data_IF_121856973578
#
_entry.id   IF_121856973578
#
_cell.length_a   1.000
_cell.length_b   1.000
_cell.length_c   1.000
_cell.angle_alpha   90.00
_cell.angle_beta   90.00
_cell.angle_gamma   90.00
#
_symmetry.space_group_name_H-M   'P 1'
#
loop_
_entity.id
_entity.type
_entity.pdbx_description
1 polymer ?
#
# COMPACT_ATOMS: atom_id res chain seq x y z
N UNK A 1 34.03 18.67 7.41
CA UNK A 1 34.83 17.66 7.63
C UNK A 1 36.06 17.40 6.77
N UNK A 2 36.49 18.12 5.67
CA UNK A 2 37.29 17.80 5.16
C UNK A 2 37.61 16.18 4.11
N UNK A 3 35.99 15.66 4.16
CA UNK A 3 36.40 14.58 3.79
C UNK A 3 36.65 14.31 2.04
N UNK A 4 36.82 13.13 1.54
CA UNK A 4 37.03 12.95 -0.05
C UNK A 4 35.72 13.53 -0.70
N UNK A 5 35.78 13.42 -1.98
CA UNK A 5 34.30 13.55 -2.49
C UNK A 5 34.12 12.82 -3.09
N UNK A 6 35.53 11.47 -3.48
CA UNK A 6 34.89 9.85 -3.49
C UNK A 6 34.78 9.20 -2.38
N UNK A 7 33.13 8.49 -2.49
CA UNK A 7 32.94 7.36 -1.75
C UNK A 7 33.87 6.76 -1.26
N UNK A 8 34.41 6.46 0.07
CA UNK A 8 35.35 5.25 0.78
C UNK A 8 34.62 4.69 1.27
N UNK A 9 34.74 3.26 1.81
CA UNK A 9 34.50 2.25 3.32
C UNK A 9 34.09 3.17 4.52
N UNK A 10 34.92 4.43 4.58
CA UNK A 10 35.00 4.85 6.41
C UNK A 10 33.89 6.03 6.39
N UNK A 11 33.80 6.51 5.01
CA UNK A 11 32.22 7.34 4.76
C UNK A 11 31.11 7.09 4.83
N UNK A 12 30.77 5.77 3.83
CA UNK A 12 29.66 4.63 4.07
C UNK A 12 29.58 4.43 5.86
N UNK A 13 30.73 3.64 6.09
CA UNK A 13 30.68 3.55 7.83
C UNK A 13 30.21 4.30 8.92
N UNK A 14 30.49 5.75 8.80
CA UNK A 14 30.31 7.39 9.01
C UNK A 14 29.01 7.75 9.04
N UNK A 15 28.77 7.40 7.70
CA UNK A 15 26.86 7.89 7.85
C UNK A 15 25.97 6.88 8.02
N UNK A 16 26.52 5.30 7.90
CA UNK A 16 25.76 4.39 8.82
C UNK A 16 25.82 4.73 10.16
N UNK A 17 26.52 5.10 10.84
CA UNK A 17 26.31 4.99 12.42
C UNK A 17 26.23 6.33 12.63
N UNK A 18 26.78 7.48 12.02
CA UNK A 18 25.66 8.44 12.06
C UNK A 18 23.89 9.05 12.14
N UNK A 19 23.77 8.21 10.97
CA UNK A 19 22.22 8.11 10.42
C UNK A 19 21.58 7.49 11.46
N UNK A 20 22.22 6.32 12.33
CA UNK A 20 21.78 4.94 13.25
C UNK A 20 20.96 5.81 14.21
N UNK A 21 21.49 6.91 14.72
CA UNK A 21 21.48 7.60 15.76
C UNK A 21 19.98 8.33 15.67
N UNK A 22 19.71 8.69 14.73
CA UNK A 22 18.50 10.28 14.46
C UNK A 22 17.55 8.64 13.84
N UNK A 23 17.65 8.07 12.56
CA UNK A 23 16.35 6.87 12.08
C UNK A 23 17.30 5.40 12.77
N UNK A 24 15.69 4.34 12.25
CA UNK A 24 16.44 3.10 12.40
C UNK A 24 17.37 2.57 11.21
N UNK A 25 17.89 1.82 11.78
CA UNK A 25 18.98 0.82 10.85
C UNK A 25 18.44 0.34 9.77
N UNK A 26 17.46 -0.38 10.08
CA UNK A 26 16.78 -0.69 8.72
C UNK A 26 16.88 0.17 7.34
N UNK A 27 16.11 1.52 8.00
CA UNK A 27 16.17 2.69 6.90
C UNK A 27 17.03 3.21 6.30
N UNK A 28 18.13 3.16 7.32
CA UNK A 28 19.55 3.80 7.04
C UNK A 28 20.21 2.55 6.19
N UNK A 29 19.66 1.13 5.93
CA UNK A 29 20.45 0.12 4.99
C UNK A 29 19.83 0.52 3.75
N UNK A 30 18.37 0.87 3.89
CA UNK A 30 17.40 1.22 2.67
C UNK A 30 18.25 2.46 1.63
N UNK A 31 18.32 3.48 2.61
CA UNK A 31 19.06 4.66 1.95
C UNK A 31 19.99 4.64 1.61
N UNK A 32 21.17 3.97 2.02
CA UNK A 32 22.55 3.17 1.41
C UNK A 32 22.44 2.69 -0.08
N UNK A 33 21.97 1.95 0.35
CA UNK A 33 21.43 0.94 -1.30
C UNK A 33 20.78 2.24 -2.27
N UNK A 34 19.48 3.00 -2.06
CA UNK A 34 19.34 4.25 -2.48
C UNK A 34 20.74 5.03 -3.33
N UNK A 35 21.58 5.42 -2.20
CA UNK A 35 22.53 6.45 -2.41
C UNK A 35 24.04 5.71 -3.16
N UNK A 36 24.08 4.08 -3.14
CA UNK A 36 24.71 3.89 -3.93
C UNK A 36 24.21 3.26 -5.74
N UNK A 37 23.01 3.23 -5.51
CA UNK A 37 22.34 3.53 -7.09
C UNK A 37 22.35 4.28 -7.83
N UNK A 38 21.94 5.58 -6.94
CA UNK A 38 22.46 6.56 -7.47
C UNK A 38 23.97 7.39 -8.16
N UNK A 39 24.80 7.25 -7.20
CA UNK A 39 26.56 7.51 -7.30
C UNK A 39 27.01 6.62 -8.17
N UNK A 40 26.66 5.10 -8.80
CA UNK A 40 26.91 3.96 -9.93
C UNK A 40 27.63 4.59 -10.43
N UNK A 41 26.59 5.25 -11.26
CA UNK A 41 26.98 5.73 -12.69
C UNK A 41 27.80 7.01 -12.69
N UNK A 42 28.98 7.52 -11.34
CA UNK A 42 29.76 8.34 -11.22
C UNK A 42 30.98 8.03 -10.72
N UNK A 43 30.63 7.01 -9.72
CA UNK A 43 31.85 6.37 -8.60
C UNK A 43 31.49 4.41 -9.09
N UNK A 44 32.06 4.30 -10.20
CA UNK A 44 31.99 2.44 -10.29
C UNK A 44 32.34 1.58 -9.37
N UNK A 45 33.21 1.63 -8.35
CA UNK A 45 33.87 1.57 -7.09
C UNK A 45 33.37 1.08 -6.23
N UNK A 46 31.57 1.96 -5.90
CA UNK A 46 30.86 2.30 -4.88
C UNK A 46 29.90 0.94 -4.47
N UNK A 47 30.07 0.21 -5.24
CA UNK A 47 29.04 -0.67 -5.02
C UNK A 47 30.03 -1.78 -3.95
N UNK A 48 31.55 -2.19 -4.41
CA UNK A 48 32.19 -2.92 -3.99
C UNK A 48 32.75 -2.18 -2.27
N UNK A 49 32.30 -0.76 -2.36
CA UNK A 49 32.85 -0.58 -0.75
C UNK A 49 32.13 -0.73 0.11
N UNK A 50 30.25 -0.63 -0.68
CA UNK A 50 29.24 -0.39 0.09
C UNK A 50 29.32 -1.98 0.50
N UNK A 51 29.94 -2.94 -0.35
CA UNK A 51 29.87 -4.59 0.00
C UNK A 51 31.16 -4.44 1.26
N UNK A 52 32.12 -3.76 1.33
CA UNK A 52 32.95 -4.23 2.32
C UNK A 52 32.46 -4.40 3.71
N UNK A 53 33.68 -4.95 4.86
CA UNK A 53 33.04 -5.85 5.87
C UNK A 53 33.22 -4.78 6.63
N UNK A 54 33.94 -3.61 6.49
CA UNK A 54 33.38 -2.06 7.90
C UNK A 54 32.22 -2.09 7.46
N UNK A 55 31.90 -1.35 6.20
CA UNK A 55 30.23 -0.92 6.33
C UNK A 55 29.38 -2.33 6.73
N UNK A 56 29.51 -3.40 6.31
CA UNK A 56 28.44 -4.65 6.67
C UNK A 56 28.65 -4.99 8.12
N UNK A 57 29.70 -4.95 8.91
CA UNK A 57 29.39 -5.28 10.46
C UNK A 57 29.45 -3.65 11.14
N UNK A 58 29.79 -2.09 10.17
CA UNK A 58 28.55 -1.32 10.56
C UNK A 58 27.15 -1.46 10.76
N UNK A 59 26.80 -1.61 9.68
CA UNK A 59 25.40 -1.90 9.78
C UNK A 59 24.92 -2.32 10.74
N UNK A 60 25.64 -3.87 11.08
CA UNK A 60 24.82 -5.03 11.82
C UNK A 60 25.50 -4.44 13.21
N UNK A 61 26.81 -3.63 14.33
CA UNK A 61 26.66 -2.88 15.06
C UNK A 61 25.28 -2.07 15.16
N UNK A 62 25.13 -1.25 14.41
CA UNK A 62 23.83 0.20 14.47
C UNK A 62 22.79 -1.17 14.65
N UNK A 63 22.41 -1.89 13.78
CA UNK A 63 21.39 -2.58 13.98
C UNK A 63 20.76 -3.34 15.29
N UNK A 64 22.51 -3.89 16.34
CA UNK A 64 22.08 -4.32 17.74
C UNK A 64 22.17 -3.21 18.57
N UNK A 65 22.59 -2.37 18.45
CA UNK A 65 22.78 -1.26 19.03
C UNK A 65 21.33 0.20 19.59
N UNK A 66 20.54 0.16 18.18
CA UNK A 66 20.09 1.25 17.72
C UNK A 66 18.64 0.12 17.31
N UNK A 67 18.48 -0.58 16.99
CA UNK A 67 16.98 -1.60 16.33
C UNK A 67 16.14 -1.82 17.52
N UNK A 68 15.16 -1.31 16.91
CA UNK A 68 14.01 -1.36 17.58
C UNK A 68 13.24 -2.67 17.32
N UNK A 69 12.46 -3.28 18.41
CA UNK A 69 11.24 -4.57 17.48
C UNK A 69 10.35 -3.80 16.59
N UNK A 70 10.23 -4.50 15.60
CA UNK A 70 8.97 -4.40 14.58
C UNK A 70 7.59 -4.00 15.14
N UNK A 71 7.03 -3.26 15.37
CA UNK A 71 5.56 -3.57 15.42
C UNK A 71 4.55 -3.53 14.47
N UNK A 72 4.05 -4.74 14.15
CA UNK A 72 3.70 -5.13 12.96
C UNK A 72 2.63 -5.05 13.30
N UNK A 73 1.54 -4.28 12.39
CA UNK A 73 -0.26 -4.35 11.94
C UNK A 73 -0.31 -5.69 12.09
N UNK A 74 -1.28 -5.73 12.78
CA UNK A 74 -2.47 -7.15 12.59
C UNK A 74 -2.95 -7.29 11.46
N UNK A 75 -3.02 -8.64 10.84
CA UNK A 75 -3.64 -8.55 9.51
C UNK A 75 -5.28 -8.17 9.91
N UNK A 76 -6.53 -7.79 9.06
CA UNK A 76 -7.73 -7.77 9.58
C UNK A 76 -8.27 -9.14 8.72
N UNK A 77 -9.13 -8.94 9.27
CA UNK A 77 -10.33 -11.10 9.63
C UNK A 77 -11.45 -10.78 8.61
N UNK A 78 -11.56 -12.04 8.15
CA UNK A 78 -12.95 -11.59 7.59
C UNK A 78 -14.27 -11.70 8.81
N UNK A 79 -13.82 -12.12 10.04
CA UNK A 79 -14.84 -11.53 10.63
C UNK A 79 -14.76 -10.41 11.30
N UNK A 80 -13.66 -9.46 11.13
CA UNK A 80 -13.47 -8.02 11.60
C UNK A 80 -14.41 -7.13 9.90
N UNK A 81 -14.69 -8.16 8.66
CA UNK A 81 -15.48 -7.10 7.62
C UNK A 81 -16.46 -7.30 8.33
N UNK A 82 -17.09 -8.75 8.32
CA UNK A 82 -18.36 -8.92 8.94
C UNK A 82 -19.18 -7.99 9.90
N UNK A 83 -18.39 -8.01 10.92
CA UNK A 83 -18.58 -6.86 11.93
C UNK A 83 -18.75 -5.23 12.04
N UNK A 84 -17.60 -4.82 10.39
CA UNK A 84 -18.03 -3.44 10.03
C UNK A 84 -19.43 -3.48 8.91
N UNK A 85 -19.86 -4.88 8.23
CA UNK A 85 -20.90 -4.47 7.47
C UNK A 85 -22.09 -4.55 7.94
N UNK A 86 -22.34 -5.29 9.38
CA UNK A 86 -23.28 -5.48 10.60
C UNK A 86 -23.58 -4.10 11.33
N UNK A 87 -22.47 -3.62 11.77
CA UNK A 87 -22.11 -2.54 12.76
C UNK A 87 -22.34 -1.06 11.69
N UNK A 88 -21.99 -0.85 10.88
CA UNK A 88 -22.35 0.52 9.81
C UNK A 88 -23.35 0.99 9.97
N UNK A 89 -23.41 2.32 10.21
CA UNK A 89 -25.00 3.20 10.69
C UNK A 89 -25.57 3.41 9.39
N UNK A 90 -26.77 2.54 9.51
CA UNK A 90 -27.41 2.64 8.39
C UNK A 90 -28.76 4.02 8.04
N UNK A 91 -29.13 4.79 6.99
CA UNK A 91 -28.16 4.53 5.68
C UNK A 91 -27.46 4.99 5.28
N UNK A 92 -26.60 4.26 4.64
CA UNK A 92 -25.03 5.11 4.25
C UNK A 92 -24.97 6.10 3.60
N UNK A 93 -24.47 7.45 3.79
CA UNK A 93 -24.05 8.46 2.86
C UNK A 93 -23.46 7.94 1.31
N UNK A 94 -22.62 8.45 1.07
CA UNK A 94 -21.84 8.20 -0.33
C UNK A 94 -20.89 8.01 0.33
N UNK A 95 -19.96 8.72 0.81
CA UNK A 95 -19.01 8.42 1.28
C UNK A 95 -18.45 6.96 2.59
N UNK A 96 -19.82 6.76 2.89
CA UNK A 96 -19.73 5.70 3.51
C UNK A 96 -20.11 4.30 2.51
N UNK A 97 -20.65 4.58 2.09
CA UNK A 97 -20.74 3.34 0.76
C UNK A 97 -19.29 2.87 -0.40
N UNK A 98 -18.60 4.70 -0.72
CA UNK A 98 -17.04 4.16 -0.99
C UNK A 98 -16.25 3.87 0.03
N UNK A 99 -16.14 3.87 1.31
CA UNK A 99 -15.02 3.66 2.24
C UNK A 99 -15.60 2.10 2.45
N UNK A 100 -16.95 1.74 2.66
CA UNK A 100 -17.23 0.34 2.45
C UNK A 100 -16.87 -0.67 0.94
N UNK A 101 -16.81 -0.10 0.24
CA UNK A 101 -16.28 -0.71 -0.58
C UNK A 101 -14.98 -0.91 -1.33
N UNK A 102 -14.30 0.26 -0.90
CA UNK A 102 -12.55 0.55 -0.84
C UNK A 102 -11.92 -0.75 0.69
N UNK A 103 -12.90 -0.93 1.57
CA UNK A 103 -12.41 -1.74 2.31
C UNK A 103 -12.15 -3.55 1.92
N UNK A 104 -13.76 -3.43 1.34
CA UNK A 104 -13.66 -4.91 1.05
C UNK A 104 -12.98 -5.56 -0.50
N UNK A 105 -13.02 -4.08 -1.22
CA UNK A 105 -12.22 -4.29 -2.09
C UNK A 105 -10.60 -4.53 -2.08
N UNK A 106 -10.23 -3.51 -1.40
CA UNK A 106 -8.51 -3.51 -0.25
C UNK A 106 -8.16 -5.15 0.20
N UNK A 107 -9.33 -5.67 1.16
CA UNK A 107 -9.19 -7.28 1.47
C UNK A 107 -9.01 -7.92 0.43
N UNK A 108 -10.22 -8.13 -0.70
CA UNK A 108 -10.24 -9.72 -1.26
C UNK A 108 -9.43 -9.28 -2.79
N UNK A 109 -9.23 -7.94 -2.99
CA UNK A 109 -8.01 -7.78 -4.13
C UNK A 109 -7.13 -7.58 -3.83
N UNK A 110 -6.30 -8.01 -2.58
CA UNK A 110 -4.61 -7.89 -1.95
C UNK A 110 -4.02 -6.22 -2.49
N UNK A 111 -5.02 -5.58 -2.57
CA UNK A 111 -4.71 -4.38 -3.21
C UNK A 111 -3.82 -3.25 -2.03
N UNK A 112 -2.83 -2.84 -1.80
CA UNK A 112 -2.27 -1.60 -0.69
C UNK A 112 -3.30 -0.54 -0.89
N UNK A 113 -3.16 0.13 0.26
CA UNK A 113 -4.22 1.29 0.49
C UNK A 113 -4.18 2.39 -0.27
N UNK A 114 -2.33 2.50 -1.02
CA UNK A 114 -1.87 3.07 -1.79
C UNK A 114 -2.71 2.89 -3.25
N UNK A 115 -3.26 1.99 -3.64
CA UNK A 115 -3.71 2.05 -5.03
C UNK A 115 -5.49 2.18 -5.06
N UNK A 116 -5.49 2.77 -3.63
CA UNK A 116 -7.28 2.84 -3.42
C UNK A 116 -7.33 4.48 -3.26
N UNK A 117 -6.45 4.91 -2.58
CA UNK A 117 -6.62 6.50 -2.05
C UNK A 117 -5.50 7.25 -2.61
N UNK A 118 -5.70 8.53 -2.64
CA UNK A 118 -5.01 9.41 -3.21
C UNK A 118 -3.69 9.61 -2.01
N UNK A 119 -2.20 10.37 -2.15
CA UNK A 119 -1.48 10.50 -0.82
C UNK A 119 -2.06 11.91 -0.26
N UNK A 120 -1.73 12.03 0.87
CA UNK A 120 -1.91 12.91 1.77
C UNK A 120 -0.92 14.01 1.53
N UNK A 121 0.27 13.63 0.76
CA UNK A 121 1.51 14.34 0.42
C UNK A 121 1.41 15.13 -1.02
N UNK A 122 1.60 16.16 -1.64
CA UNK A 122 0.94 16.89 -2.82
C UNK A 122 2.52 16.10 -3.86
N UNK A 123 3.75 16.36 -3.34
CA UNK A 123 4.37 15.89 -4.37
C UNK A 123 4.52 14.30 -4.82
N UNK A 124 3.90 13.88 -4.20
CA UNK A 124 3.41 12.44 -5.01
C UNK A 124 2.49 11.71 -5.10
N UNK A 125 1.53 13.29 -5.65
CA UNK A 125 -0.39 12.59 -5.98
C UNK A 125 0.04 13.04 -7.22
N UNK A 126 -0.66 11.73 -8.30
CA UNK A 126 -0.15 11.75 -9.83
C UNK A 126 -1.38 10.88 -9.86
N UNK A 127 -2.25 12.01 -10.99
CA UNK A 127 -3.57 11.24 -11.39
C UNK A 127 -2.98 9.93 -12.37
N UNK A 128 -2.27 10.01 -13.27
CA UNK A 128 -2.15 8.87 -13.89
C UNK A 128 -2.13 7.77 -13.03
N UNK A 129 -1.65 7.71 -11.96
CA UNK A 129 -1.64 6.61 -11.27
C UNK A 129 -3.23 6.04 -10.11
N UNK A 130 -4.15 6.27 -10.75
CA UNK A 130 -5.38 6.31 -10.41
C UNK A 130 -6.69 5.51 -11.08
N UNK A 131 -6.98 4.31 -10.58
CA UNK A 131 -7.95 3.67 -11.15
C UNK A 131 -9.20 4.39 -11.92
N UNK A 132 -8.95 3.82 -13.06
CA UNK A 132 -10.45 5.05 -14.48
C UNK A 132 -11.79 3.96 -14.00
N UNK A 133 -12.43 4.54 -14.01
CA UNK A 133 -13.80 3.64 -13.95
C UNK A 133 -14.40 3.07 -14.94
N UNK A 134 -13.96 3.57 -16.35
CA UNK A 134 -13.99 2.95 -17.44
C UNK A 134 -13.50 1.36 -17.89
N UNK A 135 -12.64 1.12 -16.58
CA UNK A 135 -11.81 0.41 -17.00
C UNK A 135 -12.51 -1.50 -16.15
N UNK A 136 -13.68 -0.86 -15.61
CA UNK A 136 -15.06 -2.20 -14.64
C UNK A 136 -15.83 -2.38 -15.68
N UNK A 137 -15.13 -3.93 -15.67
CA UNK A 137 -16.14 -4.97 -15.69
C UNK A 137 -16.55 -5.37 -14.72
N UNK A 138 -18.16 -5.07 -14.72
CA UNK A 138 -19.04 -6.03 -13.81
C UNK A 138 -19.80 -6.99 -14.50
N UNK A 139 -19.77 -7.94 -13.84
CA UNK A 139 -20.67 -9.09 -14.67
C UNK A 139 -21.43 -9.92 -12.79
N UNK A 140 -22.18 -10.92 -12.87
CA UNK A 140 -23.06 -11.43 -11.92
C UNK A 140 -22.31 -12.37 -11.13
N UNK A 141 -21.08 -12.67 -11.29
CA UNK A 141 -20.29 -13.43 -10.38
C UNK A 141 -18.86 -12.50 -9.90
N UNK A 142 -18.84 -11.57 -10.46
CA UNK A 142 -17.21 -11.16 -10.16
C UNK A 142 -17.52 -9.42 -10.83
N UNK A 143 -16.20 -8.83 -10.52
CA UNK A 143 -15.92 -7.96 -11.49
C UNK A 143 -14.43 -8.01 -11.13
N UNK A 144 -13.69 -6.45 -12.25
CA UNK A 144 -12.82 -6.25 -12.47
C UNK A 144 -12.39 -4.88 -13.07
N UNK A 145 -10.77 -4.49 -12.66
CA UNK A 145 -11.02 -3.10 -13.13
C UNK A 145 -9.33 -3.19 -13.14
N UNK A 146 -8.63 -1.71 -14.15
CA UNK A 146 -7.10 -2.12 -14.14
C UNK A 146 -6.41 -1.34 -12.99
N UNK A 147 -5.46 -1.13 -12.58
CA UNK A 147 -4.70 -0.36 -11.98
C UNK A 147 -3.39 -0.02 -12.61
N UNK A 148 -3.47 1.43 -13.06
CA UNK A 148 -2.59 1.67 -14.20
C UNK A 148 -0.85 1.73 -13.90
N UNK A 149 -0.83 1.62 -12.81
CA UNK A 149 0.89 1.20 -12.29
C UNK A 149 1.19 0.73 -11.26
N UNK A 150 1.65 -0.76 -10.96
CA UNK A 150 2.45 -1.02 -10.23
C UNK A 150 3.93 -1.57 -10.30
N UNK A 151 4.39 -1.37 -9.02
CA UNK A 151 5.67 -1.20 -9.24
C UNK A 151 6.55 -2.31 -9.54
N UNK A 152 5.62 -3.62 -10.14
CA UNK A 152 6.59 -4.89 -10.74
C UNK A 152 5.47 -4.45 -12.20
N UNK A 153 5.47 -3.52 -12.87
CA UNK A 153 4.68 -3.53 -14.42
C UNK A 153 5.77 -2.99 -15.12
N UNK A 154 6.72 -3.61 -15.54
CA UNK A 154 7.97 -3.16 -16.26
C UNK A 154 7.18 -3.15 -18.08
N UNK A 155 6.08 -3.98 -17.81
CA UNK A 155 5.69 -3.38 -19.25
C UNK A 155 4.33 -2.54 -19.74
N UNK A 156 4.26 -1.89 -18.62
CA UNK A 156 2.65 -0.49 -18.56
C UNK A 156 1.39 -1.56 -18.90
N UNK A 157 0.82 -2.63 -18.78
CA UNK A 157 -0.25 -3.70 -19.58
C UNK A 157 -1.20 -3.65 -18.19
N UNK A 158 -0.74 -2.44 -17.11
CA UNK A 158 -1.86 -2.38 -16.24
C UNK A 158 -1.68 -3.89 -15.19
N UNK A 159 -2.47 -3.73 -13.79
CA UNK A 159 -2.30 -5.00 -13.56
C UNK A 159 -3.81 -5.01 -12.79
N UNK A 160 -4.64 -6.01 -13.74
CA UNK A 160 -6.44 -6.24 -13.69
C UNK A 160 -6.44 -7.09 -12.17
N UNK A 161 -7.26 -6.02 -11.43
CA UNK A 161 -7.25 -6.77 -10.34
C UNK A 161 -9.15 -7.70 -10.35
N UNK A 162 -9.11 -8.87 -10.52
CA UNK A 162 -10.03 -9.59 -10.61
C UNK A 162 -11.02 -9.83 -8.94
N UNK A 163 -11.81 -9.59 -8.62
CA UNK A 163 -12.56 -10.35 -7.09
C UNK A 163 -13.73 -10.81 -7.55
N UNK A 164 -13.88 -11.65 -7.25
CA UNK A 164 -14.87 -12.86 -7.09
C UNK A 164 -16.36 -12.30 -6.34
N UNK A 165 -17.75 -12.85 -6.09
CA UNK A 165 -18.64 -12.56 -5.47
C UNK A 165 -18.15 -13.55 -3.83
N UNK A 166 -18.53 -13.13 -2.93
CA UNK A 166 -18.64 -14.01 -1.79
C UNK A 166 -19.83 -14.36 -1.35
N UNK A 167 -20.21 -16.01 -0.87
CA UNK A 167 -21.72 -16.21 -0.55
C UNK A 167 -21.62 -15.82 1.37
N UNK A 168 -20.78 -15.07 1.88
CA UNK A 168 -20.53 -14.86 2.86
C UNK A 168 -21.33 -13.37 2.92
N UNK A 169 -21.64 -12.68 4.25
CA UNK A 169 -22.04 -11.00 5.03
C UNK A 169 -20.79 -10.06 4.42
N UNK A 170 -19.81 -10.73 3.95
CA UNK A 170 -18.52 -9.72 3.69
C UNK A 170 -18.35 -9.69 1.73
N UNK A 171 -19.18 -10.41 1.31
CA UNK A 171 -19.46 -9.77 -0.29
C UNK A 171 -19.00 -8.81 -0.59
N UNK A 172 -17.56 -8.61 -1.32
CA UNK A 172 -17.65 -7.23 -2.06
C UNK A 172 -18.13 -7.13 -3.23
N UNK A 173 -18.98 -7.77 -3.90
CA UNK A 173 -19.32 -7.11 -5.12
C UNK A 173 -20.50 -6.60 -4.47
N UNK A 174 -21.62 -6.80 -3.92
CA UNK A 174 -22.96 -5.91 -4.19
C UNK A 174 -22.58 -4.73 -3.62
N UNK A 175 -21.81 -4.16 -2.73
CA UNK A 175 -21.07 -3.25 -2.01
C UNK A 175 -20.61 -2.35 -3.13
N UNK A 176 -19.37 -2.65 -3.45
CA UNK A 176 -18.75 -1.91 -4.69
C UNK A 176 -19.72 -1.64 -5.63
N UNK A 177 -20.86 -2.71 -6.68
CA UNK A 177 -21.45 -2.60 -7.57
C UNK A 177 -22.65 -1.40 -7.40
N UNK A 178 -22.95 -1.43 -5.83
CA UNK A 178 -23.63 -0.12 -5.26
C UNK A 178 -23.02 1.56 -5.12
N UNK A 179 -21.92 1.06 -4.86
CA UNK A 179 -20.83 2.63 -4.43
C UNK A 179 -21.02 2.89 -6.41
N UNK A 180 -20.43 1.92 -7.33
CA UNK A 180 -20.38 2.48 -8.48
C UNK A 180 -21.59 3.13 -9.26
N UNK A 181 -22.98 2.44 -8.93
CA UNK A 181 -24.22 3.09 -9.50
C UNK A 181 -24.57 4.80 -8.86
N UNK A 182 -24.08 4.63 -7.86
CA UNK A 182 -24.60 5.55 -7.22
C UNK A 182 -23.09 6.77 -7.80
N UNK A 183 -21.97 6.42 -7.95
CA UNK A 183 -20.57 7.12 -8.42
C UNK A 183 -20.95 7.31 -10.14
N UNK A 184 -21.57 6.85 -10.60
CA UNK A 184 -21.88 7.02 -12.36
C UNK A 184 -23.11 8.44 -12.35
N UNK A 185 -23.87 8.08 -11.33
CA UNK A 185 -25.14 8.74 -11.25
C UNK A 185 -24.98 10.06 -10.89
N UNK A 186 -23.90 10.22 -9.57
CA UNK A 186 -23.42 11.52 -9.45
C UNK A 186 -22.21 12.38 -9.92
N UNK A 187 -21.15 11.60 -10.89
CA UNK A 187 -19.85 12.01 -11.33
C UNK A 187 -19.50 11.07 -12.86
N UNK A 188 -21.02 11.25 -13.86
CA UNK A 188 -20.45 10.67 -15.33
C UNK A 188 -19.43 11.01 -16.12
N UNK A 189 -19.11 12.16 -15.73
CA UNK A 189 -17.85 12.84 -16.72
C UNK A 189 -16.50 12.72 -16.00
N UNK A 190 -16.46 12.54 -14.74
CA UNK A 190 -15.17 11.90 -13.68
C UNK A 190 -14.68 10.60 -14.23
N UNK A 191 -13.22 10.83 -14.55
CA UNK A 191 -12.53 9.68 -14.94
C UNK A 191 -12.26 8.23 -13.76
N UNK A 192 -12.19 9.26 -12.99
CA UNK A 192 -11.29 8.25 -11.63
C UNK A 192 -12.53 7.02 -10.98
N UNK A 193 -12.19 6.12 -10.93
CA UNK A 193 -12.97 4.85 -9.95
C UNK A 193 -13.59 5.55 -8.44
N UNK A 194 -12.57 5.98 -7.73
CA UNK A 194 -12.93 6.34 -6.29
C UNK A 194 -13.00 7.96 -6.28
N UNK A 195 -13.94 8.24 -5.91
CA UNK A 195 -14.67 9.59 -5.64
C UNK A 195 -14.99 9.50 -4.43
N UNK A 196 -15.30 10.46 -3.33
CA UNK A 196 -15.43 11.30 -2.31
C UNK A 196 -17.06 12.10 -2.96
N UNK A 197 -17.72 12.24 -2.07
CA UNK A 197 -19.20 12.71 -2.66
C UNK A 197 -18.92 14.74 -2.86
N UNK A 198 -17.44 14.75 -2.88
CA UNK A 198 -17.56 16.43 -3.24
C UNK A 198 -16.92 16.02 -4.75
N UNK A 199 -16.73 14.76 -5.29
CA UNK A 199 -16.28 14.41 -6.67
C UNK A 199 -14.37 14.60 -6.79
N UNK A 200 -13.81 14.41 -5.26
CA UNK A 200 -12.04 14.31 -5.27
C UNK A 200 -12.08 13.01 -5.13
N UNK A 201 -10.84 12.14 -5.11
CA UNK A 201 -10.10 11.12 -5.08
C UNK A 201 -10.46 11.27 -3.30
N UNK A 202 -10.52 10.23 -2.30
CA UNK A 202 -10.20 10.08 -1.25
C UNK A 202 -8.70 10.20 -0.38
N UNK A 203 -8.72 10.69 0.27
CA UNK A 203 -7.30 10.97 0.49
C UNK A 203 -7.02 9.92 1.58
N UNK A 204 -5.74 9.37 2.18
CA UNK A 204 -4.95 8.42 2.95
C UNK A 204 -5.44 8.79 4.53
N UNK A 205 -5.46 9.69 4.51
CA UNK A 205 -6.34 10.48 6.19
C UNK A 205 -7.59 10.28 6.12
N UNK A 206 -8.56 10.39 5.00
CA UNK A 206 -9.55 10.33 5.08
C UNK A 206 -10.19 8.60 5.10
N UNK A 207 -9.77 7.66 4.47
CA UNK A 207 -10.07 6.71 4.66
C UNK A 207 -9.20 5.62 5.91
N UNK A 208 -7.84 6.35 6.23
CA UNK A 208 -7.97 5.39 7.78
C UNK A 208 -8.36 6.43 8.91
N UNK A 209 -9.25 7.40 9.08
CA UNK A 209 -9.75 7.99 10.30
C UNK A 209 -11.24 7.08 10.27
N UNK A 210 -11.90 6.73 9.09
CA UNK A 210 -12.92 6.15 9.06
C UNK A 210 -12.68 4.24 9.61
N UNK A 211 -11.59 3.58 9.16
CA UNK A 211 -10.77 2.77 9.52
C UNK A 211 -10.71 2.39 11.49
N UNK A 212 -9.93 3.84 11.68
CA UNK A 212 -10.06 3.98 12.97
C UNK A 212 -11.64 3.94 14.07
N UNK A 213 -12.47 4.39 13.38
CA UNK A 213 -13.91 4.29 14.44
C UNK A 213 -13.89 2.66 13.98
N UNK A 214 -13.87 2.02 13.48
CA UNK A 214 -13.83 0.60 13.77
C UNK A 214 -12.76 -0.24 14.70
N UNK A 215 -11.91 0.14 14.34
CA UNK A 215 -10.62 -0.53 14.72
C UNK A 215 -9.68 -0.21 15.81
N UNK A 216 -8.94 -0.36 16.66
CA UNK A 216 -7.71 0.21 17.20
C UNK A 216 -6.79 0.34 16.39
N UNK A 217 -5.44 0.92 16.96
CA UNK A 217 -4.18 1.48 16.23
C UNK A 217 -3.33 0.14 15.68
N UNK A 218 -3.34 -1.23 16.06
CA UNK A 218 -3.38 -2.18 15.44
C UNK A 218 -3.67 -2.71 14.31
N UNK A 219 -4.50 -2.19 13.77
CA UNK A 219 -5.05 -2.40 12.08
C UNK A 219 -4.96 -1.26 11.64
N UNK A 220 -4.59 -0.87 10.14
CA UNK A 220 -4.20 0.41 9.33
C UNK A 220 -4.48 0.00 8.11
N UNK A 221 -3.96 0.62 6.88
CA UNK A 221 -3.80 0.19 5.48
C UNK A 221 -3.04 -0.90 4.78
N UNK A 222 -1.86 -1.19 5.84
CA UNK A 222 -1.48 -2.47 5.22
C UNK A 222 -2.38 -3.90 5.83
N UNK A 223 -3.19 -3.69 6.94
CA UNK A 223 -3.96 -4.94 7.22
C UNK A 223 -5.26 -5.32 6.32
N UNK A 224 -5.20 -4.62 5.23
CA UNK A 224 -5.80 -4.91 4.10
C UNK A 224 -5.40 -6.17 3.23
N UNK A 225 -4.12 -5.95 2.95
CA UNK A 225 -3.42 -6.96 1.86
C UNK A 225 -2.90 -7.75 2.89
N UNK A 226 -2.54 -7.43 4.31
CA UNK A 226 -2.20 -8.79 4.85
C UNK A 226 -3.29 -9.47 5.28
N UNK A 227 -4.52 -9.48 5.45
CA UNK A 227 -5.15 -9.74 6.25
C UNK A 227 -6.09 -10.72 4.87
N UNK A 228 -6.47 -10.55 3.84
CA UNK A 228 -6.67 -10.90 2.32
C UNK A 228 -5.93 -12.13 2.19
N UNK A 229 -4.26 -11.98 1.97
CA UNK A 229 -2.96 -13.08 1.87
C UNK A 229 -3.20 -14.14 2.64
N UNK A 230 -3.33 -13.85 4.11
CA UNK A 230 -4.06 -14.80 5.03
C UNK A 230 -4.48 -15.61 4.88
N UNK A 231 -5.71 -15.08 4.34
CA UNK A 231 -7.54 -15.73 4.29
C UNK A 231 -7.17 -16.86 3.09
N UNK A 232 -6.43 -15.77 1.89
CA UNK A 232 -6.62 -17.19 0.89
C UNK A 232 -5.90 -18.36 1.41
N UNK A 233 -4.48 -18.00 1.88
CA UNK A 233 -3.61 -18.93 2.16
C UNK A 233 -5.02 -20.06 3.01
N UNK A 234 -5.13 -20.03 4.10
CA UNK A 234 -5.88 -20.35 5.24
C UNK A 234 -6.60 -21.13 4.42
N UNK A 235 -7.56 -20.54 3.27
CA UNK A 235 -8.37 -21.33 2.30
C UNK A 235 -7.89 -22.29 1.04
N UNK A 236 -6.41 -22.45 1.25
CA UNK A 236 -5.82 -23.30 0.72
C UNK A 236 -5.67 -22.74 -1.00
N UNK A 237 -5.88 -21.63 -1.27
CA UNK A 237 -5.72 -20.56 -2.57
C UNK A 237 -3.60 -20.32 -3.09
N UNK A 238 -3.30 -21.11 -4.52
CA UNK A 238 -1.85 -21.21 -4.13
C UNK A 238 -0.97 -19.56 -4.25
N UNK A 239 -0.23 -20.20 -3.41
CA UNK A 239 0.83 -18.56 -3.22
C UNK A 239 1.14 -17.97 -4.91
N UNK A 240 1.10 -18.31 -5.71
CA UNK A 240 1.15 -18.02 -7.22
C UNK A 240 -0.14 -17.14 -7.72
N UNK A 241 -1.14 -17.32 -6.76
CA UNK A 241 -1.93 -16.35 -7.13
C UNK A 241 -2.36 -15.44 -6.08
N UNK A 242 -1.46 -15.07 -5.11
CA UNK A 242 -1.91 -14.64 -3.64
C UNK A 242 -0.81 -13.24 -4.20
N UNK A 243 0.27 -13.30 -5.20
CA UNK A 243 1.23 -12.24 -4.88
C UNK A 243 1.05 -10.63 -5.74
#
# INVERSE_FOLDING_TARGET
HHFPVEPSVDTLSFYVVYMCQHIQPRSVECYLSSIVSQLEPYYPSIREIRQSQLVHRSLKGSARRFGQVVVRKQPLLREDLVWVVNTIIRPLSFDNHLWLAQLLVGFFGLMRLGELVWPDQLDLQDYAKLSQHHSVCLDTDHFSFLLPHDKANIRFEGNQVLIQHSVGEDDPLTPFATYLNMRNCKFPLQPFLWLCSNGRPPSRVWFIRRLCHFFDARIAGHSLRAGGATSFAAAGVPLASIQ
#
